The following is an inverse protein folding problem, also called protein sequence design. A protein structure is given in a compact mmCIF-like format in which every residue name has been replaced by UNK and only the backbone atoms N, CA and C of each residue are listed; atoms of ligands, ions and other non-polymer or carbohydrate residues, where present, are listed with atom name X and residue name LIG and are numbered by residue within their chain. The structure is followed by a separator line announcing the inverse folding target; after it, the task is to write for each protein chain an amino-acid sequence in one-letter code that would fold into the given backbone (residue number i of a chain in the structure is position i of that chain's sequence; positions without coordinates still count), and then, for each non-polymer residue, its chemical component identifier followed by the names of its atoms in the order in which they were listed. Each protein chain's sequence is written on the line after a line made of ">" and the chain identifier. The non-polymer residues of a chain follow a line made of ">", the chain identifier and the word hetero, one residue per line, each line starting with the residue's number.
data_IF_217699144162
#
_entry.id   IF_217699144162
#
_cell.length_a   1.000
_cell.length_b   1.000
_cell.length_c   1.000
_cell.angle_alpha   90.00
_cell.angle_beta   90.00
_cell.angle_gamma   90.00
#
_symmetry.space_group_name_H-M   'P 1'
#
loop_
_entity.id
_entity.type
_entity.pdbx_description
1 polymer ?
#
# COMPACT_ATOMS: atom_id res chain seq x y z
N UNK A 1 -10.04 -11.21 -20.59
CA UNK A 1 -9.69 -10.37 -19.48
C UNK A 1 -9.23 -11.33 -18.97
N UNK A 2 -8.06 -11.32 -18.42
CA UNK A 2 -7.35 -12.69 -17.55
C UNK A 2 -8.56 -12.58 -15.87
N UNK A 3 -8.68 -13.78 -15.40
CA UNK A 3 -9.36 -14.08 -14.58
C UNK A 3 -8.21 -13.19 -13.50
N UNK A 4 -8.64 -12.48 -12.16
CA UNK A 4 -7.72 -12.01 -11.36
C UNK A 4 -8.41 -12.51 -10.10
N UNK A 5 -7.95 -13.17 -9.16
CA UNK A 5 -8.30 -14.02 -8.04
C UNK A 5 -7.70 -13.32 -7.53
N UNK A 6 -8.18 -12.98 -5.59
CA UNK A 6 -8.41 -12.42 -4.69
C UNK A 6 -8.34 -13.22 -3.35
N UNK A 7 -7.56 -13.81 -3.35
CA UNK A 7 -7.61 -14.70 -1.48
C UNK A 7 -6.60 -14.01 -0.39
N UNK A 8 -6.92 -14.06 1.04
CA UNK A 8 -6.13 -13.86 2.05
C UNK A 8 -4.63 -14.37 1.99
N UNK A 9 -3.78 -14.21 2.63
CA UNK A 9 -2.29 -14.65 2.70
C UNK A 9 -2.49 -15.49 3.92
N UNK A 10 -1.65 -16.60 4.29
CA UNK A 10 -1.10 -17.23 4.93
C UNK A 10 0.50 -17.68 5.02
N UNK A 11 0.98 -18.50 5.99
CA UNK A 11 2.36 -18.24 6.31
C UNK A 11 3.01 -18.96 5.03
N UNK A 12 2.70 -19.51 4.25
CA UNK A 12 3.02 -20.45 2.70
C UNK A 12 3.48 -19.24 1.66
N UNK A 13 2.46 -18.08 2.02
CA UNK A 13 2.87 -16.95 1.16
C UNK A 13 4.43 -15.71 1.04
N UNK A 14 5.04 -16.04 2.88
CA UNK A 14 6.18 -15.19 3.07
C UNK A 14 6.88 -15.57 1.51
N UNK A 15 7.31 -16.57 1.52
CA UNK A 15 8.25 -16.67 0.72
C UNK A 15 8.89 -15.69 -0.54
N UNK A 16 7.35 -15.67 -1.19
CA UNK A 16 7.27 -15.41 -2.40
C UNK A 16 7.25 -13.52 -2.05
N UNK A 17 6.61 -13.40 -1.11
CA UNK A 17 6.24 -11.56 -0.69
C UNK A 17 7.34 -11.24 -0.97
N UNK A 18 7.91 -11.56 0.47
CA UNK A 18 9.46 -11.37 0.38
C UNK A 18 10.34 -11.06 -0.52
N UNK A 19 10.73 -11.83 -1.34
CA UNK A 19 11.40 -12.13 -2.80
C UNK A 19 10.36 -10.81 -3.55
N UNK A 20 9.32 -10.78 -3.86
CA UNK A 20 8.87 -9.34 -4.42
C UNK A 20 9.20 -8.46 -3.65
N UNK A 21 8.90 -8.59 -2.60
CA UNK A 21 9.68 -7.10 -1.94
C UNK A 21 10.90 -7.03 -1.87
N UNK A 22 11.76 -7.42 -1.62
CA UNK A 22 12.76 -7.32 -2.46
C UNK A 22 13.88 -6.89 -3.24
N UNK A 23 12.80 -7.43 -4.17
CA UNK A 23 13.62 -7.16 -5.63
C UNK A 23 12.51 -5.34 -6.33
N UNK A 24 12.14 -5.09 -5.05
CA UNK A 24 11.05 -4.26 -5.69
C UNK A 24 11.63 -2.69 -4.69
N UNK A 25 12.46 -2.73 -3.67
CA UNK A 25 12.44 -2.25 -2.70
C UNK A 25 13.33 -0.95 -3.55
N UNK A 26 13.24 0.14 -3.05
CA UNK A 26 13.78 1.28 -3.47
C UNK A 26 15.54 1.61 -3.52
N UNK A 27 16.17 0.79 -2.66
CA UNK A 27 17.69 0.39 -2.35
C UNK A 27 18.07 -0.84 -2.92
N UNK A 28 17.09 -1.52 -3.47
CA UNK A 28 17.29 -2.72 -4.33
C UNK A 28 17.51 -2.43 -6.02
N UNK A 29 16.57 -1.46 -6.17
CA UNK A 29 16.83 -0.68 -7.80
C UNK A 29 17.68 -0.06 -7.80
N UNK A 30 18.13 0.79 -7.00
CA UNK A 30 19.38 1.56 -6.49
C UNK A 30 21.00 0.64 -6.78
N UNK A 31 20.58 -0.51 -6.51
CA UNK A 31 21.85 -1.62 -5.96
C UNK A 31 21.86 -2.19 -7.48
N UNK A 32 20.74 -2.36 -8.03
CA UNK A 32 21.17 -2.85 -9.42
C UNK A 32 20.69 -1.79 -10.61
N UNK A 33 21.27 -0.58 -10.61
CA UNK A 33 20.83 0.28 -11.59
C UNK A 33 19.43 0.22 -12.21
N UNK A 34 18.67 -0.44 -11.64
CA UNK A 34 17.17 0.09 -11.85
C UNK A 34 16.78 1.07 -12.16
N UNK A 35 15.89 1.45 -13.13
CA UNK A 35 14.97 3.32 -12.84
C UNK A 35 13.66 2.68 -12.01
N UNK A 36 13.97 4.01 -10.93
CA UNK A 36 12.87 3.85 -9.91
C UNK A 36 11.24 4.68 -10.98
N UNK A 37 11.18 4.51 -11.90
CA UNK A 37 10.49 5.43 -13.12
C UNK A 37 8.74 4.23 -13.15
N UNK A 38 9.33 2.84 -12.41
CA UNK A 38 8.31 1.74 -12.61
C UNK A 38 8.12 1.73 -11.34
N UNK A 39 8.53 2.65 -10.94
CA UNK A 39 7.46 2.56 -8.90
C UNK A 39 8.48 1.42 -7.88
N UNK A 40 8.37 1.96 -7.17
CA UNK A 40 8.92 0.73 -5.96
C UNK A 40 8.48 1.10 -4.63
N UNK A 41 8.58 -0.19 -3.47
CA UNK A 41 8.06 0.14 -2.26
C UNK A 41 9.30 0.74 -1.12
N UNK A 42 8.90 1.75 -0.19
CA UNK A 42 10.30 2.03 0.64
C UNK A 42 10.48 0.66 1.29
N UNK A 43 12.21 1.00 2.03
CA UNK A 43 13.00 -0.39 2.19
C UNK A 43 12.06 0.01 3.79
N UNK A 44 12.47 -1.63 4.03
CA UNK A 44 12.08 -1.48 5.73
C UNK A 44 12.98 -3.01 5.80
N UNK A 45 14.41 -2.05 7.14
CA UNK A 45 14.61 -3.45 7.40
C UNK A 45 14.56 -4.72 8.23
N UNK A 46 13.18 -4.28 8.64
CA UNK A 46 12.51 -5.61 9.56
C UNK A 46 11.22 -6.01 9.04
N UNK A 47 11.23 -5.92 7.28
CA UNK A 47 10.34 -6.41 6.30
C UNK A 47 9.42 -7.86 6.88
N UNK A 48 10.81 -8.80 6.93
CA UNK A 48 10.56 -10.08 6.85
C UNK A 48 9.39 -10.18 8.91
N UNK A 49 10.02 -9.49 9.49
CA UNK A 49 8.75 -9.84 10.75
C UNK A 49 7.55 -8.82 10.43
N UNK A 50 7.51 -7.73 9.83
CA UNK A 50 6.46 -6.96 10.04
C UNK A 50 5.73 -7.80 9.11
N UNK A 51 5.94 -8.57 7.93
CA UNK A 51 4.90 -8.97 7.01
C UNK A 51 4.43 -10.18 7.76
N UNK A 52 5.07 -11.20 8.61
CA UNK A 52 4.72 -12.56 9.40
C UNK A 52 3.51 -11.90 10.39
N UNK A 53 3.98 -10.38 11.07
CA UNK A 53 2.48 -10.18 11.49
C UNK A 53 1.35 -9.68 10.95
N UNK A 54 1.49 -9.06 9.90
CA UNK A 54 0.65 -8.59 9.10
C UNK A 54 -0.31 -10.07 8.41
N UNK A 55 0.62 -11.12 8.24
CA UNK A 55 -0.42 -12.42 7.62
C UNK A 55 -0.81 -13.03 9.28
N UNK A 56 -0.91 -12.61 10.48
CA UNK A 56 -0.88 -13.35 11.96
C UNK A 56 -2.30 -12.93 12.19
N UNK A 57 -2.67 -11.71 11.65
CA UNK A 57 -3.88 -10.59 11.92
C UNK A 57 -4.84 -10.45 10.57
N UNK A 58 -4.18 -11.22 10.05
CA UNK A 58 -5.37 -11.49 8.56
C UNK A 58 -5.62 -9.96 7.45
N UNK A 59 -4.22 -9.25 7.51
CA UNK A 59 -4.00 -8.00 6.98
C UNK A 59 -3.62 -8.03 5.60
N UNK A 60 -3.18 -9.11 5.10
CA UNK A 60 -2.35 -9.85 4.14
C UNK A 60 -3.52 -10.03 2.61
N UNK A 61 -3.52 -9.66 1.48
CA UNK A 61 -4.21 -10.43 0.63
C UNK A 61 -3.79 -10.02 -0.48
N UNK A 62 -3.85 -11.38 -1.17
CA UNK A 62 -2.81 -11.96 -2.75
C UNK A 62 -3.86 -11.45 -3.96
N UNK A 63 -2.88 -11.27 -4.82
CA UNK A 63 -4.00 -11.51 -6.58
C UNK A 63 -2.90 -12.32 -7.22
N UNK A 64 -4.34 -13.16 -7.70
CA UNK A 64 -2.93 -14.61 -8.29
C UNK A 64 -3.66 -14.22 -9.87
N UNK A 65 -3.18 -15.08 -10.78
CA UNK A 65 -3.64 -15.22 -12.31
C UNK A 65 -2.93 -16.48 -12.38
N UNK A 66 -4.22 -17.20 -13.02
CA UNK A 66 -4.23 -18.79 -13.53
C UNK A 66 -3.40 -19.45 -12.39
N UNK A 67 -3.58 -19.27 -10.74
CA UNK A 67 -3.38 -19.56 -9.79
C UNK A 67 -1.62 -19.24 -9.09
N UNK A 68 -0.94 -18.34 -9.86
CA UNK A 68 0.23 -17.91 -9.84
C UNK A 68 -0.28 -16.91 -8.92
N UNK A 69 0.50 -16.32 -7.73
CA UNK A 69 0.48 -14.86 -6.91
C UNK A 69 1.38 -14.27 -7.82
N UNK A 70 0.73 -12.80 -8.06
CA UNK A 70 1.52 -11.86 -9.00
C UNK A 70 1.48 -10.70 -8.13
N UNK A 71 0.87 -10.26 -6.96
CA UNK A 71 1.19 -8.77 -6.21
C UNK A 71 0.03 -9.52 -4.95
N UNK A 72 0.26 -8.51 -3.65
CA UNK A 72 -0.06 -8.63 -3.04
C UNK A 72 -0.49 -6.83 -2.34
N UNK A 73 -1.63 -6.72 -1.35
CA UNK A 73 -1.82 -5.36 -0.49
C UNK A 73 -2.02 -5.55 0.78
N UNK A 74 -1.54 -5.35 1.46
CA UNK A 74 -1.75 -4.63 3.36
C UNK A 74 -2.71 -3.56 3.60
N UNK A 75 -3.69 -4.85 4.32
CA UNK A 75 -4.73 -3.74 5.11
C UNK A 75 -4.81 -3.45 6.42
N UNK A 76 -4.21 -2.24 6.64
CA UNK A 76 -3.93 -2.24 8.42
C UNK A 76 -5.67 -1.73 8.85
N UNK A 77 -6.00 -2.11 9.61
CA UNK A 77 -7.48 -1.92 10.35
C UNK A 77 -7.11 -1.01 11.57
N UNK A 78 -6.09 -1.05 12.37
CA UNK A 78 -5.68 -0.52 13.75
C UNK A 78 -4.32 0.67 13.15
N UNK A 79 -4.94 1.76 13.63
CA UNK A 79 -3.79 3.41 13.80
C UNK A 79 -2.69 2.70 13.66
N UNK A 80 -1.58 3.05 12.94
CA UNK A 80 -0.37 2.97 13.60
C UNK A 80 -0.32 3.90 14.42
N UNK A 81 0.17 3.49 15.71
CA UNK A 81 0.77 4.68 16.59
C UNK A 81 2.30 4.42 16.88
N UNK A 82 2.87 3.60 16.16
CA UNK A 82 4.68 3.45 15.92
C UNK A 82 5.00 2.86 14.18
N UNK A 83 6.01 3.55 13.93
CA UNK A 83 6.63 3.29 12.89
C UNK A 83 7.55 4.20 11.60
N UNK A 84 7.04 4.10 10.40
CA UNK A 84 8.02 5.00 9.51
C UNK A 84 7.76 7.27 10.18
N UNK A 85 8.21 7.45 9.66
CA UNK A 85 7.90 8.94 10.37
C UNK A 85 6.13 9.60 9.72
N UNK A 86 6.61 8.80 8.50
CA UNK A 86 5.11 9.56 7.92
C UNK A 86 3.83 8.95 8.28
N UNK A 87 4.11 8.12 9.15
CA UNK A 87 2.91 7.26 9.61
C UNK A 87 3.00 7.78 10.78
N UNK A 88 3.82 8.39 11.57
CA UNK A 88 3.46 9.10 13.15
C UNK A 88 3.34 10.77 12.73
N UNK A 89 3.63 11.58 11.47
CA UNK A 89 2.89 12.22 11.15
C UNK A 89 1.53 12.45 10.55
N UNK A 90 0.98 11.57 10.06
CA UNK A 90 -0.50 11.23 9.85
C UNK A 90 -1.63 10.98 11.01
N UNK A 91 -0.75 10.60 11.86
CA UNK A 91 -1.27 10.04 13.17
C UNK A 91 -1.02 11.23 14.29
N UNK A 92 -0.42 11.99 14.29
CA UNK A 92 -0.09 13.18 15.04
C UNK A 92 -1.09 14.32 14.64
N UNK A 93 -1.87 14.67 13.33
CA UNK A 93 -2.05 15.36 12.57
C UNK A 93 -3.37 15.11 11.92
N UNK A 94 -4.06 13.92 12.57
CA UNK A 94 -5.38 13.43 12.09
C UNK A 94 -6.45 14.86 12.14
N UNK A 95 -6.13 15.84 13.32
CA UNK A 95 -7.26 16.73 13.00
C UNK A 95 -7.37 18.04 11.93
N UNK A 96 -6.12 17.79 10.99
CA UNK A 96 -5.93 18.65 10.20
C UNK A 96 -5.89 18.23 9.02
N UNK A 97 -5.64 16.78 8.65
CA UNK A 97 -5.73 16.29 7.31
C UNK A 97 -7.34 16.28 6.92
N UNK A 98 -7.71 16.23 6.22
CA UNK A 98 -8.77 16.68 5.31
C UNK A 98 -9.50 15.31 4.00
N UNK A 99 -9.68 14.86 4.30
CA UNK A 99 -10.93 13.62 3.23
C UNK A 99 -12.07 13.48 3.34
N UNK A 100 -12.44 14.39 1.95
CA UNK A 100 -13.73 14.56 1.58
C UNK A 100 -14.95 15.78 2.67
N UNK A 101 -13.97 16.75 2.89
CA UNK A 101 -14.65 17.58 4.36
C UNK A 101 -14.53 17.02 5.66
N UNK A 102 -13.84 16.28 5.52
CA UNK A 102 -14.09 15.46 6.88
C UNK A 102 -12.39 15.66 7.61
N UNK A 103 -11.93 16.00 8.99
CA UNK A 103 -10.64 15.53 9.29
C UNK A 103 -10.86 13.89 9.17
N UNK A 104 -9.16 13.59 9.33
CA UNK A 104 -9.24 12.25 9.70
C UNK A 104 -9.53 11.83 10.92
N UNK A 105 -9.55 12.61 11.89
CA UNK A 105 -9.91 12.22 13.10
C UNK A 105 -11.31 11.83 13.27
N UNK A 106 -12.45 12.41 12.29
CA UNK A 106 -13.81 11.79 12.70
C UNK A 106 -14.11 10.79 11.76
N UNK A 107 -13.02 10.28 11.00
CA UNK A 107 -13.14 8.97 10.00
C UNK A 107 -12.88 7.71 10.98
N UNK A 108 -13.23 6.80 10.94
CA UNK A 108 -12.81 5.20 10.91
C UNK A 108 -12.08 5.24 9.59
N UNK A 109 -10.83 5.28 9.51
CA UNK A 109 -10.28 4.94 8.14
C UNK A 109 -9.02 3.74 8.47
N UNK A 110 -9.05 2.79 7.23
CA UNK A 110 -7.72 1.87 7.02
C UNK A 110 -6.62 2.48 6.86
N UNK A 111 -5.44 1.94 6.69
CA UNK A 111 -3.97 1.45 6.34
C UNK A 111 -4.80 1.09 4.89
N UNK A 112 -4.06 1.94 3.89
CA UNK A 112 -3.83 1.49 2.59
C UNK A 112 -2.30 1.04 2.09
N UNK A 113 -1.85 -0.16 2.41
CA UNK A 113 -0.54 -0.43 1.88
C UNK A 113 0.48 -1.12 2.78
N UNK A 114 1.53 -1.58 2.45
CA UNK A 114 2.10 -1.58 0.71
C UNK A 114 1.12 -2.37 -0.06
N UNK A 115 1.44 -1.98 -1.53
CA UNK A 115 0.40 -2.53 -2.46
C UNK A 115 1.92 -2.98 -3.46
N UNK A 116 2.06 -4.20 -3.75
CA UNK A 116 2.92 -4.51 -4.98
C UNK A 116 2.61 -5.64 -6.03
N UNK A 117 3.16 -5.20 -6.98
CA UNK A 117 2.86 -6.30 -8.12
C UNK A 117 3.83 -6.13 -8.80
N UNK A 118 4.01 -7.76 -9.09
CA UNK A 118 5.00 -8.44 -10.21
C UNK A 118 5.54 -7.46 -11.12
N UNK A 119 6.46 -7.46 -11.51
CA UNK A 119 6.82 -6.68 -12.91
C UNK A 119 5.92 -7.02 -14.48
N UNK A 120 6.19 -8.31 -14.40
CA UNK A 120 5.26 -8.83 -15.59
C UNK A 120 3.90 -9.27 -15.33
N UNK A 121 3.00 -8.57 -14.34
CA UNK A 121 1.79 -8.38 -13.79
C UNK A 121 1.40 -7.12 -14.12
N UNK A 122 2.10 -5.94 -14.49
CA UNK A 122 2.19 -4.92 -14.49
C UNK A 122 1.34 -4.22 -15.63
N UNK A 123 -0.08 -3.40 -15.49
CA UNK A 123 -0.52 -3.19 -16.55
C UNK A 123 -1.86 -3.99 -16.99
N UNK A 124 -2.07 -5.15 -16.63
CA UNK A 124 -2.93 -6.13 -16.41
C UNK A 124 -4.43 -6.12 -15.46
N UNK A 125 -4.32 -4.86 -14.35
CA UNK A 125 -5.33 -4.39 -13.84
C UNK A 125 -5.39 -5.21 -12.46
N UNK A 126 -4.06 -6.03 -12.17
CA UNK A 126 -4.14 -6.11 -10.39
C UNK A 126 -4.19 -5.39 -9.28
N UNK A 127 -3.36 -3.91 -9.67
CA UNK A 127 -3.47 -2.94 -8.48
C UNK A 127 -4.75 -2.46 -8.48
N UNK A 128 -5.71 -2.37 -9.38
CA UNK A 128 -6.78 -2.46 -9.54
C UNK A 128 -7.92 -3.31 -8.68
N UNK A 129 -7.39 -4.52 -8.82
CA UNK A 129 -8.69 -5.89 -8.14
C UNK A 129 -7.85 -5.93 -6.40
N UNK A 130 -7.00 -5.70 -6.13
CA UNK A 130 -6.61 -5.46 -4.92
C UNK A 130 -7.20 -4.15 -4.59
N UNK A 131 -7.26 -3.27 -4.69
CA UNK A 131 -7.69 -2.26 -4.35
C UNK A 131 -9.16 -2.17 -4.46
N UNK A 132 -10.56 -2.80 -5.66
CA UNK A 132 -11.78 -2.56 -5.65
C UNK A 132 -12.13 -3.78 -4.55
N UNK A 133 -11.15 -4.72 -4.02
CA UNK A 133 -11.42 -5.56 -2.83
C UNK A 133 -11.05 -4.92 -1.78
N UNK A 134 -10.10 -3.92 -1.38
CA UNK A 134 -10.15 -3.67 -0.07
C UNK A 134 -11.37 -2.66 0.24
N UNK A 135 -11.69 -2.07 -1.00
CA UNK A 135 -13.16 -1.14 -0.77
C UNK A 135 -13.83 -1.58 -0.36
N UNK A 136 -14.25 -2.69 -1.02
CA UNK A 136 -15.47 -3.92 -0.92
C UNK A 136 -15.17 -4.49 0.76
N UNK A 137 -14.07 -4.75 1.12
CA UNK A 137 -13.89 -5.14 2.65
C UNK A 137 -13.97 -4.55 3.68
N UNK A 138 -13.35 -3.14 2.93
CA UNK A 138 -13.56 -2.13 4.43
C UNK A 138 -14.92 -1.30 4.36
N UNK A 139 -15.80 -1.40 3.69
CA UNK A 139 -17.04 -0.91 3.24
C UNK A 139 -17.90 -1.93 4.16
N UNK A 140 -17.73 -3.27 4.22
CA UNK A 140 -18.10 -4.84 4.67
C UNK A 140 -17.78 -4.32 6.23
N UNK A 141 -17.25 -3.68 6.56
CA UNK A 141 -16.76 -3.82 7.85
C UNK A 141 -16.37 -2.37 8.67
N UNK A 142 -17.46 -1.18 7.46
CA UNK A 142 -17.81 -0.36 8.25
C UNK A 142 -16.39 1.19 8.30
N UNK A 143 -15.48 0.93 7.69
CA UNK A 143 -14.94 1.69 8.09
C UNK A 143 -15.22 2.91 6.78
N UNK A 144 -15.06 4.62 7.14
CA UNK A 144 -15.44 4.77 6.13
C UNK A 144 -14.53 5.55 5.44
N UNK A 145 -13.15 5.29 5.46
CA UNK A 145 -11.94 5.84 4.49
C UNK A 145 -10.91 4.48 4.48
N UNK A 146 -9.97 4.67 3.20
CA UNK A 146 -8.78 4.27 3.46
C UNK A 146 -7.91 5.08 3.37
N UNK A 147 -6.31 5.18 3.92
CA UNK A 147 -5.45 6.27 3.48
C UNK A 147 -4.12 5.63 3.70
N UNK A 148 -3.41 6.37 2.85
CA UNK A 148 -2.02 6.00 2.10
C UNK A 148 -1.02 7.09 1.92
N UNK A 149 -0.06 6.50 1.92
CA UNK A 149 1.10 7.96 1.45
C UNK A 149 1.86 7.15 0.48
N UNK A 150 2.36 7.93 -0.83
CA UNK A 150 3.51 7.89 -1.60
C UNK A 150 4.87 8.58 -1.07
N UNK A 151 5.93 7.97 -2.00
CA UNK A 151 6.94 8.28 -1.68
C UNK A 151 7.06 10.01 -3.18
N UNK A 152 7.35 10.78 -2.60
CA UNK A 152 7.36 11.99 -4.11
C UNK A 152 8.08 11.70 -5.03
N UNK A 153 9.34 10.76 -4.81
CA UNK A 153 10.06 10.17 -6.02
C UNK A 153 9.54 8.90 -6.42
N UNK A 154 8.47 8.36 -6.03
CA UNK A 154 7.40 7.64 -7.04
C UNK A 154 6.20 7.94 -7.53
N UNK A 155 6.63 9.02 -9.12
CA UNK A 155 5.60 9.41 -9.32
C UNK A 155 4.20 8.56 -10.29
N UNK A 156 4.86 7.05 -10.57
CA UNK A 156 4.10 6.12 -11.24
C UNK A 156 3.43 5.70 -10.37
N UNK A 157 3.56 5.49 -8.94
CA UNK A 157 2.37 4.90 -8.14
C UNK A 157 1.75 5.90 -7.58
N UNK A 158 1.96 7.43 -7.46
CA UNK A 158 1.08 8.52 -7.19
C UNK A 158 -0.04 8.75 -8.57
N UNK A 159 0.66 8.48 -9.85
CA UNK A 159 -0.42 8.34 -10.94
C UNK A 159 -1.62 7.40 -10.57
N UNK A 160 -1.01 6.38 -10.39
CA UNK A 160 -1.94 4.72 -10.62
C UNK A 160 -2.99 5.21 -9.35
N UNK A 161 -2.06 6.05 -8.27
CA UNK A 161 -3.60 5.62 -7.34
C UNK A 161 -4.50 6.77 -7.41
N UNK A 162 -3.84 8.15 -7.88
CA UNK A 162 -4.94 9.02 -8.12
C UNK A 162 -5.81 8.95 -9.29
N UNK A 163 -4.61 8.60 -10.46
CA UNK A 163 -5.54 8.50 -11.75
C UNK A 163 -6.46 7.26 -12.06
N UNK A 164 -6.01 6.56 -11.53
CA UNK A 164 -6.74 4.97 -11.93
C UNK A 164 -7.36 4.60 -11.08
N UNK A 165 -6.95 4.76 -9.74
CA UNK A 165 -7.91 4.66 -8.66
C UNK A 165 -8.21 5.51 -7.57
N UNK A 166 -8.68 6.76 -8.16
CA UNK A 166 -9.61 7.70 -7.72
C UNK A 166 -8.82 7.94 -6.58
N UNK A 167 -7.85 7.42 -6.27
CA UNK A 167 -7.87 8.31 -4.52
C UNK A 167 -7.74 9.70 -4.09
N UNK A 168 -8.30 10.55 -3.54
CA UNK A 168 -7.59 12.02 -3.11
C UNK A 168 -6.23 12.23 -2.74
N UNK A 169 -5.32 13.31 -3.33
CA UNK A 169 -4.25 14.20 -2.11
C UNK A 169 -4.63 14.57 -1.34
N UNK A 170 -4.62 14.00 0.19
CA UNK A 170 -4.97 15.13 0.96
C UNK A 170 -4.04 15.95 1.79
N UNK A 171 -2.64 15.21 1.59
CA UNK A 171 -1.84 16.59 1.94
C UNK A 171 -0.48 16.14 1.06
N UNK A 172 0.61 17.38 1.05
CA UNK A 172 1.98 16.75 0.76
C UNK A 172 3.06 17.61 1.49
N UNK A 173 3.42 16.60 2.35
CA UNK A 173 4.53 16.69 3.50
C UNK A 173 6.19 16.82 3.44
N UNK A 174 6.95 17.71 4.24
CA UNK A 174 8.62 16.95 3.67
C UNK A 174 8.81 17.06 5.27
N UNK A 175 9.53 15.80 5.17
CA UNK A 175 10.10 15.50 6.42
C UNK A 175 11.27 15.07 6.67
N UNK A 176 12.07 14.39 7.62
CA UNK A 176 13.50 14.84 7.62
C UNK A 176 13.49 13.11 6.89
N UNK A 177 12.62 12.27 6.78
CA UNK A 177 12.87 11.04 5.78
C UNK A 177 12.58 10.83 4.63
N UNK A 178 11.95 12.22 3.69
CA UNK A 178 11.93 12.29 2.58
C UNK A 178 10.43 13.20 2.62
N UNK A 179 10.33 13.33 1.18
CA UNK A 179 8.84 13.83 0.26
C UNK A 179 8.05 12.83 0.47
N UNK A 180 6.51 13.12 1.30
CA UNK A 180 5.47 12.04 0.48
C UNK A 180 3.85 12.90 0.16
N UNK A 181 3.20 12.52 -0.48
CA UNK A 181 1.95 12.58 -0.82
C UNK A 181 1.18 11.71 0.23
N UNK A 182 0.34 12.12 0.85
CA UNK A 182 -0.91 11.44 1.82
C UNK A 182 -2.24 11.58 1.19
N UNK A 183 -2.91 10.55 0.57
CA UNK A 183 -3.67 9.83 -0.28
C UNK A 183 -4.56 9.28 0.43
N UNK A 184 -5.87 9.29 -0.04
CA UNK A 184 -7.27 7.96 0.45
C UNK A 184 -8.31 8.73 -0.19
N UNK A 185 -9.58 7.64 0.16
CA UNK A 185 -10.30 7.49 -0.26
C UNK A 185 -11.63 7.24 0.17
#
# INVERSE_FOLDING_TARGET
>A
MQNIVIRQCGHEDESWMNTLYKQNSKQALYQLGKSLDEGFVQDNAHFDQVMKQWIEIGAVYAAEIEGDPVGFLVIQRERAQHGPEIIQYISSHENILILQERALSDLHYAGYGPVLVSPHARGKGVAKALHDHALHILKAEKFDAMVAFVDAENPTSLKIHVDALDMQIIDKVVLASGQFFIIGQ
#
